data_IF_015347382463
#
_entry.id   IF_015347382463
#
_cell.length_a   1.000
_cell.length_b   1.000
_cell.length_c   1.000
_cell.angle_alpha   90.00
_cell.angle_beta   90.00
_cell.angle_gamma   90.00
#
_symmetry.space_group_name_H-M   'P 1'
#
loop_
_entity.id
_entity.type
_entity.pdbx_description
1 polymer ?
#
# COMPACT_ATOMS: atom_id res chain seq x y z
N UNK A 1 -0.49 25.44 24.93
CA UNK A 1 0.15 26.64 25.10
C UNK A 1 -0.85 27.20 25.76
N UNK A 2 -1.07 28.79 26.46
CA UNK A 2 -2.24 29.28 27.01
C UNK A 2 -1.77 30.60 26.49
N UNK A 3 -2.80 31.21 25.72
CA UNK A 3 -2.53 32.81 25.47
C UNK A 3 -2.79 33.70 26.50
N UNK A 4 -2.41 34.97 27.39
CA UNK A 4 -2.30 35.24 28.53
C UNK A 4 -1.93 36.94 27.93
N UNK A 5 -2.61 37.84 28.96
CA UNK A 5 -2.58 39.25 28.16
C UNK A 5 -0.96 39.44 29.08
N UNK A 6 0.01 40.03 28.69
CA UNK A 6 1.04 41.02 29.12
C UNK A 6 0.94 41.53 30.64
N UNK A 7 0.01 42.15 31.15
CA UNK A 7 -0.69 42.44 32.41
C UNK A 7 -0.32 41.18 33.55
N UNK A 8 -0.83 40.39 33.12
CA UNK A 8 -1.18 39.11 33.91
C UNK A 8 0.13 37.81 33.59
N UNK A 9 1.00 38.17 32.92
CA UNK A 9 2.23 37.04 32.49
C UNK A 9 2.64 36.55 33.54
N UNK A 10 2.83 37.26 34.94
CA UNK A 10 3.67 36.97 36.66
C UNK A 10 3.03 36.42 37.41
N UNK A 11 1.00 36.34 36.69
CA UNK A 11 0.25 35.27 37.98
C UNK A 11 0.18 34.07 37.59
N UNK A 12 0.75 33.38 36.65
CA UNK A 12 0.64 32.27 36.05
C UNK A 12 1.93 31.76 35.99
N UNK A 13 2.54 30.95 36.93
CA UNK A 13 3.87 29.85 36.97
C UNK A 13 4.01 28.73 35.97
N UNK A 14 4.60 29.32 34.66
CA UNK A 14 5.13 28.84 33.67
C UNK A 14 6.44 29.48 32.62
N UNK A 15 6.59 28.40 32.22
CA UNK A 15 7.67 29.11 30.99
C UNK A 15 6.67 29.60 29.83
N UNK A 16 7.23 30.94 29.56
CA UNK A 16 6.56 31.57 28.32
C UNK A 16 7.35 30.71 26.60
N UNK A 17 6.46 30.87 25.85
CA UNK A 17 7.06 30.30 24.62
C UNK A 17 7.33 31.30 23.51
N UNK A 18 6.34 32.11 23.67
CA UNK A 18 5.94 33.04 22.71
C UNK A 18 5.78 34.04 22.67
N UNK A 19 5.86 35.55 21.96
CA UNK A 19 5.11 37.36 22.50
C UNK A 19 4.16 37.31 21.09
N UNK A 20 3.35 37.62 20.93
CA UNK A 20 2.75 38.00 19.57
C UNK A 20 3.60 39.55 18.76
N UNK A 21 3.77 39.47 18.12
CA UNK A 21 4.26 40.67 17.55
C UNK A 21 3.43 42.11 18.03
N UNK A 22 3.12 42.16 18.47
CA UNK A 22 2.47 43.45 19.10
C UNK A 22 2.63 43.61 20.64
N UNK A 23 3.16 42.48 21.24
CA UNK A 23 4.00 42.63 22.96
C UNK A 23 2.49 42.16 23.90
N UNK A 24 1.19 42.06 23.16
CA UNK A 24 0.06 42.68 23.92
C UNK A 24 -0.52 41.13 24.70
N UNK A 25 0.54 40.07 24.19
CA UNK A 25 0.00 38.50 24.38
C UNK A 25 1.14 38.00 24.37
N UNK A 26 1.11 36.85 25.93
CA UNK A 26 2.34 35.81 25.88
C UNK A 26 1.57 34.71 25.82
N UNK A 27 2.10 33.49 24.93
CA UNK A 27 2.09 32.12 25.00
C UNK A 27 2.80 31.18 26.42
N UNK A 28 2.37 31.21 27.26
CA UNK A 28 2.55 30.44 28.66
C UNK A 28 2.46 29.30 28.83
N UNK A 29 3.34 28.36 28.53
CA UNK A 29 3.03 26.46 29.31
C UNK A 29 3.19 26.22 30.72
N UNK A 30 2.42 26.53 31.54
CA UNK A 30 2.05 25.97 32.95
C UNK A 30 3.22 24.84 33.09
N UNK A 31 4.58 25.01 34.19
CA UNK A 31 4.83 23.92 34.80
C UNK A 31 4.13 22.76 35.25
N UNK A 32 2.76 22.68 35.40
CA UNK A 32 2.24 21.24 35.78
C UNK A 32 1.71 20.97 33.95
N UNK A 33 1.63 21.23 32.88
CA UNK A 33 1.03 21.16 31.87
C UNK A 33 2.47 20.93 30.93
N UNK A 34 3.55 21.32 31.71
CA UNK A 34 4.76 21.16 30.85
C UNK A 34 5.39 19.26 30.80
N UNK A 35 5.11 19.14 32.51
CA UNK A 35 5.32 17.80 32.43
C UNK A 35 4.31 16.77 31.99
N UNK A 36 3.22 17.19 32.23
CA UNK A 36 2.21 16.22 31.10
C UNK A 36 2.41 15.81 29.82
N UNK A 37 2.90 16.69 28.76
CA UNK A 37 3.21 17.18 27.63
C UNK A 37 4.36 16.23 27.26
N UNK A 38 5.43 16.38 27.86
CA UNK A 38 6.34 15.46 28.38
C UNK A 38 6.02 13.83 28.13
N UNK A 39 5.28 13.86 29.37
CA UNK A 39 4.90 12.34 29.57
C UNK A 39 4.01 11.85 28.25
N UNK A 40 3.25 12.39 27.89
CA UNK A 40 2.49 12.31 26.32
C UNK A 40 3.18 11.96 25.31
N UNK A 41 3.86 12.78 25.35
CA UNK A 41 5.17 12.93 23.72
C UNK A 41 5.85 10.62 24.10
N UNK A 42 6.83 10.96 25.44
CA UNK A 42 7.14 9.98 25.85
C UNK A 42 5.95 8.43 25.75
N UNK A 43 4.88 8.61 25.89
CA UNK A 43 3.64 7.60 25.68
C UNK A 43 3.79 7.19 24.14
N UNK A 44 4.02 8.45 23.67
CA UNK A 44 3.06 8.50 22.06
C UNK A 44 4.08 7.71 21.37
N UNK A 45 5.88 7.91 21.67
CA UNK A 45 6.72 7.16 21.05
C UNK A 45 7.03 5.93 21.70
N UNK A 46 6.55 5.86 23.08
CA UNK A 46 6.75 4.02 23.17
C UNK A 46 5.82 3.31 22.69
N UNK A 47 4.40 3.91 22.27
CA UNK A 47 3.17 3.52 21.07
C UNK A 47 3.98 2.98 20.34
N UNK A 48 4.45 3.86 19.63
CA UNK A 48 5.21 3.75 18.32
C UNK A 48 5.93 2.70 17.69
N UNK A 49 6.71 2.68 19.41
CA UNK A 49 8.24 1.84 19.17
C UNK A 49 7.11 0.06 19.21
N UNK A 50 6.40 0.24 20.19
CA UNK A 50 5.53 -1.01 20.40
C UNK A 50 4.75 -1.49 19.01
N UNK A 51 3.93 -0.59 18.27
CA UNK A 51 3.54 -0.44 17.25
C UNK A 51 4.65 -1.50 16.21
N UNK A 52 5.42 -1.25 16.20
CA UNK A 52 6.73 -1.62 15.35
C UNK A 52 7.83 -2.96 15.38
N UNK A 53 7.60 -2.78 16.82
CA UNK A 53 8.06 -4.59 17.52
C UNK A 53 7.12 -5.16 17.06
N UNK A 54 5.63 -5.41 17.18
CA UNK A 54 4.74 -5.60 16.94
C UNK A 54 4.65 -6.58 15.53
N UNK A 55 4.61 -5.50 14.54
CA UNK A 55 4.39 -5.71 12.65
C UNK A 55 5.90 -6.79 12.68
N UNK A 56 6.76 -6.05 13.14
CA UNK A 56 8.22 -6.50 12.63
C UNK A 56 8.55 -7.84 13.28
N UNK A 57 7.52 -8.46 14.57
CA UNK A 57 7.54 -9.84 15.06
C UNK A 57 6.71 -10.86 14.18
N UNK A 58 5.70 -9.61 13.80
CA UNK A 58 4.57 -10.47 12.84
C UNK A 58 5.14 -10.86 11.52
N UNK A 59 5.44 -9.81 10.99
CA UNK A 59 6.43 -10.09 10.10
C UNK A 59 7.26 -11.17 9.83
N UNK A 60 8.23 -11.64 11.06
CA UNK A 60 9.05 -12.45 10.86
C UNK A 60 8.77 -13.74 11.03
N UNK A 61 7.10 -14.04 11.52
CA UNK A 61 6.97 -14.95 11.70
C UNK A 61 6.51 -15.57 10.43
N UNK A 62 5.91 -14.72 9.63
CA UNK A 62 6.08 -15.18 8.11
C UNK A 62 6.77 -15.34 7.35
N UNK A 63 7.89 -14.50 7.26
CA UNK A 63 9.53 -14.61 6.44
C UNK A 63 9.52 -15.84 6.31
N UNK A 64 9.18 -17.19 7.04
CA UNK A 64 9.99 -18.16 6.59
C UNK A 64 9.48 -18.45 5.47
N UNK A 65 8.05 -18.71 5.40
CA UNK A 65 6.89 -19.47 4.25
C UNK A 65 7.01 -18.16 3.02
N UNK A 66 7.56 -17.16 2.88
CA UNK A 66 7.73 -16.59 1.77
C UNK A 66 8.43 -16.77 0.69
N UNK A 67 9.01 -17.66 0.39
CA UNK A 67 9.23 -18.83 -0.39
C UNK A 67 8.18 -19.20 -1.04
N UNK A 68 7.44 -20.04 0.25
CA UNK A 68 6.36 -20.74 -0.39
C UNK A 68 5.18 -20.20 -1.11
N UNK A 69 4.75 -19.23 -0.07
CA UNK A 69 4.31 -17.80 -0.85
C UNK A 69 4.08 -17.24 -2.42
N UNK A 70 5.79 -16.91 -2.42
CA UNK A 70 6.16 -16.29 -4.04
C UNK A 70 5.77 -17.53 -4.53
N UNK A 71 6.03 -18.87 -4.82
CA UNK A 71 5.85 -20.07 -5.46
C UNK A 71 4.06 -20.46 -6.09
N UNK A 72 3.53 -20.16 -4.42
CA UNK A 72 2.03 -20.32 -4.54
C UNK A 72 1.65 -19.40 -6.03
N UNK A 73 1.62 -17.88 -5.62
CA UNK A 73 1.81 -16.89 -6.80
C UNK A 73 2.17 -17.39 -7.95
N UNK A 74 3.30 -18.06 -8.52
CA UNK A 74 3.51 -18.25 -9.99
C UNK A 74 3.30 -19.24 -10.44
N UNK A 75 2.94 -20.29 -9.49
CA UNK A 75 1.34 -21.63 -9.75
C UNK A 75 0.67 -20.62 -10.14
N UNK A 76 -0.25 -19.94 -9.43
CA UNK A 76 -1.69 -19.12 -9.78
C UNK A 76 -1.39 -18.33 -11.09
N UNK A 77 -0.08 -17.81 -11.40
CA UNK A 77 -0.08 -17.55 -12.84
C UNK A 77 -0.26 -18.12 -14.10
N UNK A 78 0.27 -19.40 -13.19
CA UNK A 78 0.53 -20.02 -14.84
C UNK A 78 -0.77 -20.97 -14.78
N UNK A 79 -1.76 -21.39 -13.73
CA UNK A 79 -3.02 -21.74 -14.31
C UNK A 79 -4.05 -21.04 -14.83
N UNK A 80 -3.53 -19.18 -14.23
CA UNK A 80 -4.73 -18.03 -14.73
C UNK A 80 -4.05 -18.12 -17.01
N UNK A 81 -3.10 -17.91 -16.69
CA UNK A 81 -2.48 -17.98 -18.31
C UNK A 81 -3.30 -19.22 -19.12
N UNK A 82 -3.21 -20.84 -18.73
CA UNK A 82 -3.82 -21.80 -19.00
C UNK A 82 -5.24 -21.27 -19.19
N UNK A 83 -5.63 -21.02 -18.50
CA UNK A 83 -7.43 -20.33 -18.73
C UNK A 83 -7.61 -20.16 -19.23
N UNK A 84 -6.68 -18.79 -19.06
CA UNK A 84 -6.97 -17.31 -20.74
C UNK A 84 -6.54 -17.84 -21.98
N UNK A 85 -5.89 -18.93 -22.32
CA UNK A 85 -5.63 -19.10 -23.44
C UNK A 85 -6.64 -20.17 -23.89
N UNK A 86 -7.25 -21.00 -23.05
CA UNK A 86 -8.34 -21.95 -23.14
C UNK A 86 -9.81 -21.56 -23.58
N UNK A 87 -10.07 -20.80 -22.52
CA UNK A 87 -11.05 -19.66 -22.56
C UNK A 87 -11.16 -18.90 -24.51
N UNK A 88 -9.92 -17.99 -24.05
CA UNK A 88 -10.02 -17.47 -25.99
C UNK A 88 -9.80 -18.71 -27.13
N UNK A 89 -9.19 -19.89 -26.62
CA UNK A 89 -9.21 -20.56 -27.77
C UNK A 89 -11.09 -21.50 -28.38
N UNK A 90 -11.91 -21.60 -26.93
CA UNK A 90 -13.19 -21.89 -27.00
C UNK A 90 -14.06 -21.02 -27.95
N UNK A 91 -13.78 -19.42 -27.43
CA UNK A 91 -14.56 -18.54 -27.96
C UNK A 91 -14.21 -18.34 -29.83
N UNK A 92 -13.15 -18.36 -30.00
CA UNK A 92 -12.35 -17.98 -30.78
C UNK A 92 -12.55 -19.58 -31.96
N UNK A 93 -13.13 -20.78 -31.65
CA UNK A 93 -12.50 -21.95 -32.12
C UNK A 93 -11.51 -22.53 -32.63
N UNK A 94 -10.40 -22.35 -31.75
CA UNK A 94 -9.38 -22.48 -31.88
C UNK A 94 -8.83 -23.96 -31.86
N UNK A 95 -7.46 -24.63 -32.36
CA UNK A 95 -7.25 -25.73 -32.43
C UNK A 95 -6.22 -25.89 -31.90
N UNK A 96 -5.68 -27.02 -30.99
CA UNK A 96 -3.90 -27.32 -30.50
C UNK A 96 -3.44 -27.49 -31.45
N UNK A 97 -2.35 -26.78 -32.05
CA UNK A 97 -1.24 -27.10 -33.23
C UNK A 97 -0.42 -28.03 -32.97
N UNK A 98 0.10 -28.95 -34.35
CA UNK A 98 0.20 -30.30 -34.49
C UNK A 98 2.09 -29.71 -34.29
N UNK A 99 3.05 -29.26 -33.81
CA UNK A 99 4.42 -29.02 -34.01
C UNK A 99 5.05 -29.87 -35.04
N UNK A 100 5.52 -28.91 -36.10
CA UNK A 100 6.45 -29.91 -37.39
C UNK A 100 8.27 -29.97 -36.94
N UNK A 101 8.16 -31.08 -37.46
CA UNK A 101 9.38 -30.78 -36.63
C UNK A 101 10.75 -31.08 -38.47
N UNK A 102 9.88 -30.95 -39.29
CA UNK A 102 10.31 -30.42 -40.37
C UNK A 102 9.77 -29.39 -41.10
N UNK A 103 10.21 -28.54 -40.43
CA UNK A 103 9.87 -26.91 -40.42
C UNK A 103 8.70 -26.31 -41.43
N UNK A 104 7.99 -27.32 -41.67
CA UNK A 104 6.85 -27.43 -42.93
C UNK A 104 5.59 -26.62 -41.96
N UNK A 105 4.83 -25.41 -42.49
CA UNK A 105 3.58 -24.57 -42.12
C UNK A 105 2.27 -25.36 -43.07
N UNK A 106 2.01 -26.31 -42.20
CA UNK A 106 0.31 -26.06 -43.26
C UNK A 106 -1.02 -25.33 -42.33
N UNK A 107 -1.97 -24.64 -42.81
CA UNK A 107 -2.47 -23.84 -42.37
C UNK A 107 -4.12 -24.45 -43.34
N UNK A 108 -5.14 -25.04 -42.44
CA UNK A 108 -6.20 -25.37 -42.96
C UNK A 108 -7.37 -24.61 -41.91
N UNK A 109 -8.48 -24.04 -43.22
CA UNK A 109 -9.39 -23.39 -42.78
C UNK A 109 -8.95 -22.18 -41.76
N UNK A 110 -7.90 -21.97 -41.98
CA UNK A 110 -7.45 -20.36 -41.08
C UNK A 110 -7.86 -19.01 -41.15
N UNK A 111 -8.11 -18.32 -39.98
CA UNK A 111 -9.18 -17.39 -40.14
C UNK A 111 -8.07 -16.00 -39.24
N UNK A 112 -8.04 -15.17 -39.54
CA UNK A 112 -7.49 -13.88 -38.68
C UNK A 112 -8.24 -13.67 -37.45
N UNK A 113 -7.82 -14.20 -36.29
CA UNK A 113 -8.58 -13.86 -34.44
C UNK A 113 -9.34 -12.74 -34.88
N UNK A 114 -8.71 -11.46 -34.71
CA UNK A 114 -8.98 -10.15 -34.62
C UNK A 114 -9.97 -9.67 -35.81
N UNK A 115 -9.79 -9.60 -36.78
CA UNK A 115 -10.26 -9.15 -37.76
C UNK A 115 -12.01 -10.52 -37.74
N UNK A 116 -12.15 -11.26 -37.20
CA UNK A 116 -13.02 -12.68 -37.43
C UNK A 116 -14.22 -12.13 -36.33
N UNK A 117 -13.40 -11.49 -35.14
CA UNK A 117 -14.13 -11.27 -33.90
C UNK A 117 -14.36 -9.49 -34.57
N UNK A 118 -14.12 -8.46 -35.42
CA UNK A 118 -14.29 -7.39 -35.77
C UNK A 118 -15.69 -7.78 -36.69
N UNK A 119 -15.46 -8.61 -37.42
CA UNK A 119 -16.70 -8.84 -38.70
C UNK A 119 -17.76 -9.49 -37.84
N UNK A 120 -17.94 -10.26 -37.28
CA UNK A 120 -18.38 -10.88 -35.97
C UNK A 120 -19.57 -9.54 -35.49
N UNK A 121 -19.06 -8.67 -34.81
CA UNK A 121 -19.42 -7.53 -34.12
C UNK A 121 -19.89 -6.43 -34.77
N UNK A 122 -19.83 -6.50 -36.25
CA UNK A 122 -20.46 -5.84 -37.23
C UNK A 122 -21.82 -6.32 -37.94
N UNK A 123 -22.38 -7.52 -37.91
CA UNK A 123 -23.57 -8.06 -38.19
C UNK A 123 -22.94 -9.27 -39.77
#
# INVERSE_FOLDING_TARGET
>A
MIPVAAANKRKLNGFIHDESATGKTFYVEPVEVVEINNELRELEYSERREIVRILSEFTDSIRPDAALIADSGDYLAEIDMLRAKGRWASENGCVRPILSTDDRLVLRTARHPLLQQTLRAAG
#
